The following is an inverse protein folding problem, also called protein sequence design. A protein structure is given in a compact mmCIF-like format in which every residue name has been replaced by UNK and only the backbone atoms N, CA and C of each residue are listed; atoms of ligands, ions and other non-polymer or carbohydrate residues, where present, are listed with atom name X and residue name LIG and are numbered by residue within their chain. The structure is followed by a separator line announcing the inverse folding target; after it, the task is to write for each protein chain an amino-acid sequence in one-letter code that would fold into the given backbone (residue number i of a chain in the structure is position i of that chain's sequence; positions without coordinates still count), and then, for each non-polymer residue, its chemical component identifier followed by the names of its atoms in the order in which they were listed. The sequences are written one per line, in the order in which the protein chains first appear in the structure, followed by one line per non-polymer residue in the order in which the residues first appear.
data_IF_769159573191
#
_entry.id   IF_769159573191
#
_cell.length_a   1.000
_cell.length_b   1.000
_cell.length_c   1.000
_cell.angle_alpha   90.00
_cell.angle_beta   90.00
_cell.angle_gamma   90.00
#
_symmetry.space_group_name_H-M   'P 1'
#
loop_
_entity.id
_entity.type
_entity.pdbx_description
1 polymer ?
#
# COMPACT_ATOMS: atom_id res chain seq x y z
N UNK A 1 -2.40 1.99 17.63
CA UNK A 1 -1.09 2.37 17.27
C UNK A 1 -0.72 2.38 15.88
N UNK A 2 -0.61 4.04 15.73
CA UNK A 2 -0.92 3.94 14.14
C UNK A 2 0.00 3.21 12.93
N UNK A 3 -0.60 2.83 12.15
CA UNK A 3 -0.24 2.67 10.66
C UNK A 3 0.00 4.20 10.23
N UNK A 4 1.34 4.57 10.54
CA UNK A 4 1.58 5.92 9.05
C UNK A 4 1.89 4.72 7.71
N UNK A 5 0.78 4.68 7.01
CA UNK A 5 0.65 4.51 5.45
C UNK A 5 1.32 5.56 5.16
N UNK A 6 2.49 5.56 4.23
CA UNK A 6 2.86 6.46 3.17
C UNK A 6 1.50 7.11 2.70
N UNK A 7 1.14 8.04 3.16
CA UNK A 7 -0.14 8.87 2.75
C UNK A 7 0.43 9.23 1.51
N UNK A 8 -0.11 9.12 0.42
CA UNK A 8 0.31 10.09 -0.83
C UNK A 8 -0.63 11.41 -1.01
N UNK A 9 -0.43 12.49 -1.17
CA UNK A 9 -0.37 13.94 -0.85
C UNK A 9 -1.15 14.02 -1.87
N UNK A 10 -2.48 13.48 -2.55
CA UNK A 10 -3.16 13.43 -3.40
C UNK A 10 -3.96 14.69 -3.07
N UNK A 11 -4.14 15.87 -4.03
CA UNK A 11 -4.81 17.15 -4.01
C UNK A 11 -5.89 16.34 -4.66
N UNK A 12 -6.83 16.28 -3.51
CA UNK A 12 -8.43 15.78 -4.02
C UNK A 12 -9.26 16.65 -4.53
N UNK A 13 -8.76 18.25 -4.54
CA UNK A 13 -9.86 19.02 -5.11
C UNK A 13 -9.44 19.04 -6.65
N UNK A 14 -7.96 19.00 -7.12
CA UNK A 14 -7.85 18.95 -8.10
C UNK A 14 -8.41 17.46 -9.40
N UNK A 15 -8.70 16.09 -8.40
CA UNK A 15 -9.58 15.57 -9.03
C UNK A 15 -10.47 15.56 -9.10
N UNK A 16 -11.54 16.55 -8.36
CA UNK A 16 -12.85 16.81 -8.06
C UNK A 16 -13.26 17.59 -9.33
N UNK A 17 -12.03 18.50 -9.26
CA UNK A 17 -12.14 19.97 -10.18
C UNK A 17 -12.37 18.91 -11.71
N UNK A 18 -11.40 18.21 -12.16
CA UNK A 18 -11.66 17.80 -13.33
C UNK A 18 -12.70 16.27 -13.55
N UNK A 19 -13.73 16.19 -12.68
CA UNK A 19 -14.72 14.78 -12.70
C UNK A 19 -15.25 15.34 -13.86
N UNK A 20 -15.62 13.92 -14.18
CA UNK A 20 -16.55 14.16 -15.95
C UNK A 20 -18.07 13.57 -15.43
N UNK A 21 -18.75 13.98 -15.71
CA UNK A 21 -20.06 13.89 -15.95
C UNK A 21 -20.34 12.91 -17.37
N UNK A 22 -20.88 11.82 -16.13
CA UNK A 22 -21.30 10.41 -17.17
C UNK A 22 -22.79 9.88 -16.74
N UNK A 23 -23.43 9.17 -17.45
CA UNK A 23 -25.09 8.87 -17.44
C UNK A 23 -24.73 7.24 -16.74
N UNK A 24 -25.04 7.03 -15.35
CA UNK A 24 -25.06 5.89 -14.96
C UNK A 24 -26.89 5.45 -15.20
N UNK A 25 -27.61 4.70 -15.50
CA UNK A 25 -28.81 4.09 -15.47
C UNK A 25 -29.89 5.91 -15.93
N UNK A 26 -29.24 6.29 -16.79
CA UNK A 26 -30.14 7.60 -17.40
C UNK A 26 -29.28 8.34 -15.81
N UNK A 27 -28.85 8.37 -14.91
CA UNK A 27 -29.05 9.34 -14.11
C UNK A 27 -27.26 10.06 -14.08
N UNK A 28 -27.35 11.26 -14.16
CA UNK A 28 -25.94 11.67 -14.30
C UNK A 28 -25.38 11.71 -12.94
N UNK A 29 -23.96 11.31 -13.30
CA UNK A 29 -22.94 11.26 -11.96
C UNK A 29 -21.62 11.21 -12.45
N UNK A 30 -20.82 11.84 -11.33
CA UNK A 30 -19.41 12.44 -11.64
C UNK A 30 -18.62 11.25 -10.85
N UNK A 31 -17.63 11.28 -12.62
CA UNK A 31 -16.23 9.96 -12.14
C UNK A 31 -15.09 11.14 -12.50
N UNK A 32 -14.08 10.48 -11.86
CA UNK A 32 -12.97 10.65 -12.05
C UNK A 32 -12.77 11.05 -13.91
N UNK A 33 -11.90 11.66 -14.16
CA UNK A 33 -11.54 11.69 -15.73
C UNK A 33 -10.27 10.40 -15.67
N UNK A 34 -10.30 10.21 -16.97
CA UNK A 34 -9.20 8.75 -17.42
C UNK A 34 -7.89 9.02 -16.64
N UNK A 35 -7.03 9.97 -16.84
CA UNK A 35 -5.85 10.31 -15.87
C UNK A 35 -5.82 10.21 -14.34
N UNK A 36 -6.70 11.18 -13.37
CA UNK A 36 -6.96 11.37 -12.85
C UNK A 36 -7.69 9.81 -11.87
N UNK A 37 -8.00 8.89 -12.37
CA UNK A 37 -8.42 7.50 -12.15
C UNK A 37 -7.29 6.75 -12.57
N UNK A 38 -6.76 6.95 -13.00
CA UNK A 38 -5.62 5.92 -13.61
C UNK A 38 -4.21 6.34 -12.63
N UNK A 39 -4.38 7.35 -12.33
CA UNK A 39 -3.16 7.90 -11.34
C UNK A 39 -3.78 7.04 -9.88
N UNK A 40 -4.87 7.59 -9.22
CA UNK A 40 -5.72 6.69 -8.44
C UNK A 40 -5.58 5.50 -8.49
N UNK A 41 -5.78 4.49 -9.15
CA UNK A 41 -5.47 3.09 -9.54
C UNK A 41 -4.21 2.43 -9.04
N UNK A 42 -3.51 3.22 -9.79
CA UNK A 42 -2.19 3.06 -9.87
C UNK A 42 -1.33 3.30 -7.62
N UNK A 43 -2.03 4.39 -7.44
CA UNK A 43 -1.62 4.53 -6.02
C UNK A 43 -2.31 3.71 -5.51
N UNK A 44 -3.50 3.55 -5.49
CA UNK A 44 -4.48 2.56 -4.79
C UNK A 44 -3.97 1.39 -4.34
N UNK A 45 -3.23 0.77 -5.65
CA UNK A 45 -2.60 -0.38 -5.77
C UNK A 45 -0.98 -0.66 -4.73
N UNK A 46 -0.09 0.76 -5.13
CA UNK A 46 1.19 0.59 -4.44
C UNK A 46 0.57 0.29 -2.75
N UNK A 47 -0.65 1.10 -2.34
CA UNK A 47 -1.07 0.68 -0.85
C UNK A 47 -1.02 -0.84 -0.70
N UNK A 48 -1.94 -1.02 -1.40
CA UNK A 48 -2.03 -2.70 -1.22
C UNK A 48 -0.44 -3.48 -1.53
N UNK A 49 -0.19 -3.37 -2.89
CA UNK A 49 0.85 -3.96 -2.72
C UNK A 49 2.24 -3.93 -2.07
N UNK A 50 2.12 -2.79 -1.07
CA UNK A 50 3.57 -3.12 -0.13
C UNK A 50 2.86 -3.21 1.52
N UNK A 51 1.55 -3.46 1.45
CA UNK A 51 0.50 -3.68 2.67
C UNK A 51 0.67 -5.16 2.48
N UNK A 52 0.89 -6.02 1.49
CA UNK A 52 0.76 -7.44 1.54
C UNK A 52 -0.60 -7.93 1.58
N UNK A 53 -1.61 -7.34 1.42
CA UNK A 53 -2.90 -7.31 0.70
C UNK A 53 -3.25 -7.29 -0.66
N UNK A 54 -2.94 -7.84 -1.72
CA UNK A 54 -2.42 -7.54 -2.88
C UNK A 54 -3.79 -8.01 -3.51
N UNK A 55 -4.39 -7.21 -3.96
CA UNK A 55 -5.30 -7.22 -5.15
C UNK A 55 -5.40 -7.23 -6.59
N UNK A 56 -4.96 -8.70 -7.13
CA UNK A 56 -5.02 -8.73 -8.66
C UNK A 56 -6.26 -8.45 -9.10
N UNK A 57 -7.28 -7.68 -8.60
CA UNK A 57 -8.61 -7.18 -9.16
C UNK A 57 -7.92 -5.65 -9.71
N UNK A 58 -7.13 -5.05 -8.83
CA UNK A 58 -6.78 -3.96 -8.76
C UNK A 58 -5.99 -3.50 -10.32
N UNK A 59 -5.10 -4.73 -10.59
CA UNK A 59 -4.12 -5.04 -11.56
C UNK A 59 -4.92 -4.68 -12.87
N UNK A 60 -5.95 -6.01 -12.61
CA UNK A 60 -6.58 -6.23 -14.28
C UNK A 60 -7.62 -5.00 -14.46
N UNK A 61 -8.05 -4.18 -13.37
CA UNK A 61 -8.91 -2.79 -13.25
C UNK A 61 -7.67 -1.68 -14.60
N UNK A 62 -6.68 -1.58 -13.82
CA UNK A 62 -5.77 -0.56 -14.76
C UNK A 62 -5.61 -1.55 -16.12
N UNK A 63 -5.22 -2.49 -16.42
CA UNK A 63 -4.76 -3.35 -17.53
C UNK A 63 -6.13 -3.19 -18.77
N UNK A 64 -7.24 -3.39 -18.19
CA UNK A 64 -8.71 -2.78 -18.79
C UNK A 64 -9.00 -1.42 -19.06
N UNK A 65 -8.16 -0.33 -18.55
CA UNK A 65 -8.00 1.02 -18.49
C UNK A 65 -7.09 0.88 -19.83
N UNK A 66 -5.90 0.64 -19.53
CA UNK A 66 -4.86 1.15 -20.68
C UNK A 66 -4.74 -0.21 -22.21
N UNK A 67 -5.99 -1.07 -22.05
CA UNK A 67 -6.66 -1.61 -23.34
C UNK A 67 -7.70 -1.11 -23.92
N UNK A 68 -8.71 -0.31 -23.44
CA UNK A 68 -10.06 0.35 -23.77
C UNK A 68 -9.34 1.47 -24.09
N UNK A 69 -8.70 2.61 -23.49
CA UNK A 69 -8.39 3.83 -23.76
C UNK A 69 -7.11 4.14 -24.43
N UNK A 70 -6.34 3.24 -24.85
CA UNK A 70 -5.04 2.83 -25.39
C UNK A 70 -5.03 4.50 -26.36
N UNK A 71 -5.80 4.47 -27.00
CA UNK A 71 -5.64 5.81 -27.96
C UNK A 71 -5.92 7.07 -27.60
N UNK A 72 -6.27 7.10 -26.27
CA UNK A 72 -6.56 8.38 -25.43
C UNK A 72 -5.77 8.83 -24.42
N UNK A 73 -5.24 8.21 -23.75
CA UNK A 73 -4.31 8.15 -22.86
C UNK A 73 -3.46 8.91 -23.43
N UNK A 74 -3.08 10.44 -22.89
CA UNK A 74 -2.16 11.46 -23.17
C UNK A 74 -1.28 11.01 -21.90
N UNK A 75 0.03 10.21 -22.17
CA UNK A 75 1.09 9.98 -21.76
C UNK A 75 1.90 11.34 -21.34
N UNK A 76 1.72 12.33 -22.00
CA UNK A 76 2.10 13.68 -20.77
C UNK A 76 1.62 14.43 -20.13
N UNK A 77 0.40 14.06 -20.40
CA UNK A 77 -1.07 14.77 -19.43
C UNK A 77 -1.22 13.71 -17.95
N UNK A 78 -0.33 12.63 -18.12
CA UNK A 78 -0.19 11.66 -16.74
C UNK A 78 0.50 12.02 -16.29
N UNK A 79 1.84 12.13 -16.95
CA UNK A 79 3.34 12.62 -16.16
C UNK A 79 3.43 13.71 -15.55
N UNK A 80 2.37 14.89 -16.34
CA UNK A 80 2.43 16.22 -15.29
C UNK A 80 1.28 16.32 -14.42
N UNK A 81 0.19 15.29 -14.74
CA UNK A 81 -0.56 15.59 -13.43
C UNK A 81 -0.25 14.42 -12.41
N UNK A 82 0.49 13.05 -12.72
CA UNK A 82 1.30 12.16 -11.35
C UNK A 82 2.39 13.29 -10.77
N UNK A 83 2.80 14.25 -11.39
CA UNK A 83 4.17 14.93 -10.90
C UNK A 83 3.61 16.12 -9.89
N UNK A 84 2.44 16.45 -10.53
CA UNK A 84 1.37 17.28 -9.74
C UNK A 84 1.20 17.00 -8.51
N UNK A 85 0.82 15.32 -8.55
CA UNK A 85 0.49 14.91 -7.17
C UNK A 85 1.53 14.28 -6.51
N UNK A 86 3.44 14.74 -6.81
CA UNK A 86 4.39 13.89 -6.47
C UNK A 86 3.99 12.25 -6.43
N UNK A 87 3.45 11.81 -7.27
CA UNK A 87 2.89 10.46 -7.12
C UNK A 87 3.58 9.51 -9.00
N UNK A 88 4.46 10.35 -9.61
CA UNK A 88 5.12 10.14 -10.96
C UNK A 88 5.53 8.69 -10.94
N UNK A 89 6.99 8.59 -10.25
CA UNK A 89 7.51 7.62 -9.90
C UNK A 89 7.01 6.44 -9.48
N UNK A 90 5.78 6.08 -8.65
CA UNK A 90 5.07 5.39 -8.06
C UNK A 90 3.74 4.25 -9.13
N UNK A 91 3.34 6.00 -9.87
CA UNK A 91 2.23 5.25 -11.20
C UNK A 91 3.20 4.56 -11.99
N UNK A 92 3.83 5.73 -12.63
CA UNK A 92 4.62 4.69 -13.72
C UNK A 92 5.75 3.49 -13.13
N UNK A 93 6.04 2.92 -12.05
CA UNK A 93 6.59 1.96 -11.60
C UNK A 93 5.51 0.78 -12.11
N UNK A 94 3.80 1.09 -11.38
CA UNK A 94 3.13 0.09 -11.25
C UNK A 94 3.02 0.09 -13.44
N UNK A 95 2.80 0.73 -13.53
CA UNK A 95 2.25 0.84 -15.40
C UNK A 95 3.46 -0.31 -15.86
N UNK A 96 5.20 0.08 -15.83
CA UNK A 96 5.85 -0.63 -16.01
C UNK A 96 5.95 -2.18 -15.72
N UNK A 97 5.62 -2.53 -14.04
CA UNK A 97 5.38 -3.98 -13.33
C UNK A 97 3.99 -4.21 -14.72
N UNK A 98 2.64 -3.72 -14.51
CA UNK A 98 1.75 -4.12 -15.53
C UNK A 98 1.83 -4.72 -16.81
N UNK A 99 3.07 -3.66 -17.34
CA UNK A 99 3.85 -4.23 -18.90
C UNK A 99 4.63 -5.48 -19.16
N UNK A 100 5.54 -5.41 -17.56
CA UNK A 100 6.55 -6.36 -17.74
C UNK A 100 5.20 -8.31 -17.53
N UNK A 101 4.36 -7.71 -16.64
CA UNK A 101 3.22 -9.06 -15.90
C UNK A 101 2.44 -9.53 -16.78
N UNK A 102 1.88 -8.76 -17.68
CA UNK A 102 0.62 -8.64 -18.29
C UNK A 102 0.61 -8.65 -19.48
N UNK A 103 1.35 -7.95 -20.03
CA UNK A 103 2.13 -7.92 -21.77
C UNK A 103 1.04 -6.47 -21.77
N UNK A 104 0.41 -5.24 -21.06
CA UNK A 104 -0.54 -4.15 -21.39
C UNK A 104 0.58 -3.21 -21.99
N UNK A 105 -0.05 -2.93 -23.20
CA UNK A 105 0.87 -2.20 -24.34
C UNK A 105 1.03 -0.37 -23.69
N UNK A 106 2.44 -0.43 -23.32
CA UNK A 106 3.25 1.34 -23.35
C UNK A 106 3.97 1.95 -24.24
N UNK A 107 3.71 2.77 -24.39
CA UNK A 107 4.56 3.78 -25.54
C UNK A 107 5.92 3.09 -25.36
N UNK A 108 7.02 3.13 -26.25
CA UNK A 108 8.79 2.81 -26.00
C UNK A 108 9.26 3.69 -24.86
N UNK A 109 8.77 5.35 -25.11
CA UNK A 109 8.98 6.29 -24.86
C UNK A 109 8.89 6.51 -23.12
N UNK A 110 8.00 5.73 -22.46
CA UNK A 110 7.35 5.60 -21.21
C UNK A 110 8.39 4.29 -20.52
N UNK A 111 8.36 3.17 -21.29
CA UNK A 111 9.17 2.18 -21.06
C UNK A 111 10.73 2.66 -21.16
N UNK A 112 11.48 3.80 -21.74
CA UNK A 112 12.96 4.04 -21.66
C UNK A 112 13.23 5.17 -20.76
N UNK A 113 12.27 6.01 -20.21
CA UNK A 113 12.27 6.87 -19.14
C UNK A 113 12.14 6.20 -17.89
N UNK A 114 10.95 5.35 -17.71
CA UNK A 114 10.93 4.56 -16.61
C UNK A 114 11.05 3.31 -16.34
N UNK A 115 11.55 2.61 -16.93
CA UNK A 115 11.86 1.05 -17.29
C UNK A 115 13.05 1.26 -16.39
N UNK A 116 13.77 1.74 -15.60
CA UNK A 116 14.76 1.89 -14.81
C UNK A 116 14.10 2.12 -13.49
N UNK A 117 12.88 2.08 -12.84
CA UNK A 117 12.06 2.34 -11.54
C UNK A 117 12.05 0.86 -11.39
N UNK A 118 10.99 0.14 -12.14
CA UNK A 118 11.35 -0.94 -11.22
C UNK A 118 12.60 -2.22 -11.19
N UNK A 119 12.54 -2.52 -9.97
CA UNK A 119 13.52 -2.58 -9.05
C UNK A 119 13.44 -4.26 -9.08
N UNK A 120 14.53 -5.22 -9.11
CA UNK A 120 14.56 -6.78 -9.11
C UNK A 120 13.62 -7.01 -7.53
N UNK A 121 13.95 -6.25 -6.66
CA UNK A 121 12.82 -6.36 -5.31
C UNK A 121 11.49 -6.98 -5.68
N UNK A 122 11.38 -5.67 -6.27
CA UNK A 122 9.88 -5.00 -6.92
C UNK A 122 9.38 -6.50 -7.41
N UNK A 123 10.22 -6.76 -8.35
CA UNK A 123 9.78 -7.80 -9.10
C UNK A 123 9.68 -9.34 -8.39
N UNK A 124 10.61 -9.68 -7.84
CA UNK A 124 10.59 -10.88 -6.80
C UNK A 124 9.91 -11.05 -5.80
N UNK A 125 9.01 -9.86 -5.76
CA UNK A 125 8.20 -9.67 -4.64
C UNK A 125 6.73 -9.47 -5.18
N UNK A 126 6.63 -9.39 -6.44
CA UNK A 126 5.39 -9.66 -7.43
C UNK A 126 5.36 -11.02 -7.37
N UNK A 127 6.24 -11.77 -7.85
CA UNK A 127 6.37 -13.28 -7.82
C UNK A 127 6.03 -14.02 -6.72
N UNK A 128 6.75 -13.44 -5.95
CA UNK A 128 5.68 -14.29 -4.42
C UNK A 128 4.66 -14.23 -4.00
N UNK A 129 3.85 -12.98 -4.38
CA UNK A 129 3.13 -12.89 -4.33
C UNK A 129 1.66 -13.75 -5.35
N UNK A 130 2.03 -13.99 -6.34
CA UNK A 130 1.47 -14.84 -7.79
C UNK A 130 2.08 -16.35 -7.18
N UNK A 131 3.09 -16.48 -6.28
CA UNK A 131 3.06 -17.98 -5.81
C UNK A 131 2.40 -18.17 -4.50
N UNK A 132 1.46 -17.16 -3.91
CA UNK A 132 1.03 -17.14 -2.99
C UNK A 132 0.89 -16.65 -1.41
N UNK A 133 2.41 -15.88 -1.57
CA UNK A 133 3.51 -15.82 -0.52
C UNK A 133 2.74 -14.29 -0.34
N UNK A 134 2.10 -14.23 0.38
CA UNK A 134 1.42 -12.96 1.10
C UNK A 134 2.33 -12.67 2.54
N UNK A 135 3.29 -11.28 2.05
CA UNK A 135 3.81 -11.10 3.38
C UNK A 135 3.11 -10.51 4.66
N UNK A 136 2.41 -11.53 5.50
CA UNK A 136 1.97 -11.01 6.74
C UNK A 136 2.79 -9.64 6.78
N UNK A 137 3.03 -8.56 6.94
CA UNK A 137 3.80 -7.35 7.75
C UNK A 137 3.29 -7.75 9.64
N UNK A 138 4.01 -8.70 10.22
CA UNK A 138 4.59 -8.53 11.59
C UNK A 138 4.93 -7.37 11.44
N UNK A 139 3.91 -6.63 12.95
CA UNK A 139 4.36 -5.57 13.04
C UNK A 139 5.41 -5.14 13.99
N UNK A 140 6.28 -6.35 14.36
CA UNK A 140 7.49 -6.13 14.77
C UNK A 140 8.78 -4.95 13.40
N UNK A 141 8.99 -5.53 12.66
CA UNK A 141 9.80 -4.57 11.88
C UNK A 141 9.30 -2.91 11.55
N UNK A 142 8.03 -2.89 11.84
CA UNK A 142 7.27 -1.43 11.46
C UNK A 142 7.79 -0.68 13.08
N UNK A 143 7.59 -1.86 14.42
CA UNK A 143 7.79 -1.05 15.60
C UNK A 143 9.47 -1.13 15.40
N UNK A 144 10.17 -1.68 14.68
CA UNK A 144 11.82 -0.91 15.27
C UNK A 144 12.32 -0.33 13.87
N UNK A 145 11.31 0.16 12.63
CA UNK A 145 11.63 1.39 12.19
C UNK A 145 11.19 2.51 13.22
N UNK A 146 9.84 2.40 14.33
CA UNK A 146 9.73 3.67 14.51
C UNK A 146 10.44 3.81 15.87
N UNK A 147 10.99 3.03 16.61
CA UNK A 147 11.97 2.93 17.60
C UNK A 147 13.72 3.22 17.22
N UNK A 148 14.06 3.32 15.79
CA UNK A 148 15.37 3.49 15.31
C UNK A 148 14.90 5.42 15.01
N UNK A 149 13.56 6.21 14.86
CA UNK A 149 13.42 7.42 14.25
C UNK A 149 12.68 8.28 15.35
N UNK A 150 12.43 7.88 16.90
CA UNK A 150 12.50 8.29 18.14
C UNK A 150 13.82 8.82 18.91
N UNK A 151 13.99 10.34 19.03
CA UNK A 151 14.77 10.62 19.32
C UNK A 151 14.99 10.60 20.99
N UNK A 152 15.86 9.96 21.33
CA UNK A 152 15.94 10.79 22.52
C UNK A 152 15.80 8.87 23.34
N UNK A 153 16.94 8.42 24.85
CA UNK A 153 16.40 7.42 25.22
C UNK A 153 15.29 7.08 26.08
N UNK A 154 14.30 8.28 26.88
CA UNK A 154 13.74 8.48 27.21
C UNK A 154 12.18 7.55 26.41
N UNK A 155 12.09 8.46 25.48
CA UNK A 155 11.01 8.22 23.86
C UNK A 155 11.05 6.75 23.90
N UNK A 156 12.32 6.74 23.50
CA UNK A 156 12.09 4.81 23.11
C UNK A 156 11.96 3.95 23.80
N UNK A 157 12.41 4.53 25.05
CA UNK A 157 11.75 3.22 26.28
C UNK A 157 10.25 3.11 26.49
N UNK A 158 9.57 4.73 26.32
CA UNK A 158 7.85 4.93 26.98
C UNK A 158 7.11 3.61 25.58
N UNK A 159 7.79 4.25 24.32
CA UNK A 159 7.30 3.59 23.30
C UNK A 159 7.59 2.09 23.75
N UNK A 160 8.65 1.27 23.74
CA UNK A 160 9.01 -0.55 24.22
C UNK A 160 8.51 -0.72 25.28
N UNK A 161 7.46 0.12 26.30
CA UNK A 161 6.43 -0.10 27.35
C UNK A 161 5.24 0.01 26.93
N UNK A 162 5.12 0.96 25.58
CA UNK A 162 3.70 0.68 25.28
C UNK A 162 3.52 -0.26 24.73
N UNK A 163 4.80 -1.48 23.73
CA UNK A 163 4.68 -2.46 22.60
C UNK A 163 4.65 -3.52 23.45
N UNK A 164 5.17 -3.58 25.02
CA UNK A 164 5.07 -4.49 25.68
C UNK A 164 3.94 -4.54 26.75
N UNK A 165 3.50 -3.29 26.97
CA UNK A 165 2.38 -3.09 27.88
C UNK A 165 1.39 -1.85 27.46
N UNK A 166 0.81 -2.26 26.18
CA UNK A 166 -0.19 -1.11 26.34
C UNK A 166 -1.24 -0.59 26.57
N UNK A 167 -1.88 0.57 26.82
CA UNK A 167 -2.93 0.97 27.71
C UNK A 167 -4.43 0.14 27.36
N UNK A 168 -4.71 0.34 28.32
CA UNK A 168 -6.09 -0.77 28.96
C UNK A 168 -7.09 -0.22 27.31
N UNK A 169 -7.16 1.01 26.94
CA UNK A 169 -7.91 0.65 26.01
C UNK A 169 -7.63 0.62 24.53
N UNK A 170 -6.47 0.20 24.05
CA UNK A 170 -6.03 -0.69 23.08
C UNK A 170 -6.11 -2.03 23.08
N UNK A 171 -5.99 -2.43 24.72
CA UNK A 171 -6.72 -4.08 24.51
C UNK A 171 -8.03 -4.76 24.64
N UNK A 172 -8.83 -3.65 25.18
CA UNK A 172 -10.27 -3.49 24.92
C UNK A 172 -10.91 -3.83 23.28
N UNK A 173 -10.00 -2.29 22.89
CA UNK A 173 -10.79 -2.14 21.70
C UNK A 173 -9.79 -3.50 19.98
N UNK A 174 -9.16 -3.78 20.63
CA UNK A 174 -8.02 -5.00 19.77
C UNK A 174 -8.62 -6.20 19.93
N UNK A 175 -9.16 -6.67 21.19
CA UNK A 175 -9.21 -8.00 21.50
C UNK A 175 -10.87 -8.09 21.93
N UNK A 176 -11.95 -6.77 21.70
CA UNK A 176 -13.00 -6.73 21.73
C UNK A 176 -13.81 -7.39 23.38
N UNK A 177 -12.69 -7.42 24.32
CA UNK A 177 -13.21 -7.64 25.49
C UNK A 177 -14.26 -7.25 26.06
N UNK A 178 -15.10 -7.82 26.08
CA UNK A 178 -16.86 -7.00 26.53
C UNK A 178 -16.53 -6.98 28.16
N UNK A 179 -15.91 -7.15 28.64
CA UNK A 179 -15.75 -7.08 30.21
C UNK A 179 -14.75 -6.66 30.81
N UNK A 180 -14.60 -5.29 30.91
CA UNK A 180 -13.48 -4.27 31.10
C UNK A 180 -12.62 -4.71 32.31
N UNK A 181 -12.78 -5.45 33.48
CA UNK A 181 -12.17 -5.93 34.70
C UNK A 181 -10.91 -7.16 34.05
N UNK A 182 -11.61 -7.62 32.90
CA UNK A 182 -10.80 -8.94 32.85
C UNK A 182 -9.67 -9.41 31.72
N UNK A 183 -9.16 -7.83 31.61
CA UNK A 183 -8.41 -7.48 30.04
C UNK A 183 -7.12 -7.77 30.51
N UNK A 184 -6.85 -7.97 31.85
CA UNK A 184 -5.18 -8.41 32.19
C UNK A 184 -5.22 -9.72 31.95
N UNK A 185 -5.90 -10.56 31.92
CA UNK A 185 -6.16 -12.01 31.53
C UNK A 185 -5.37 -12.33 29.81
N UNK A 186 -5.69 -11.17 29.14
CA UNK A 186 -5.52 -11.24 27.66
C UNK A 186 -3.85 -10.64 27.46
N UNK A 187 -3.06 -10.14 28.50
CA UNK A 187 -1.82 -10.09 28.55
C UNK A 187 -0.72 -11.03 28.12
N UNK A 188 -1.32 -11.99 28.95
CA UNK A 188 -0.13 -13.62 28.66
C UNK A 188 -0.38 -14.04 27.23
N UNK A 189 -1.84 -13.92 26.41
CA UNK A 189 -2.31 -14.47 25.73
C UNK A 189 -1.88 -13.38 24.18
N UNK A 190 -1.53 -12.35 24.46
CA UNK A 190 -0.45 -11.15 23.95
C UNK A 190 1.00 -11.67 23.62
N UNK A 191 1.37 -12.05 24.89
CA UNK A 191 3.00 -12.30 25.02
C UNK A 191 2.80 -13.62 23.93
N UNK A 192 2.23 -14.90 23.99
CA UNK A 192 2.24 -15.75 23.35
C UNK A 192 2.14 -15.66 21.74
N UNK A 193 1.07 -14.35 21.70
CA UNK A 193 0.97 -14.31 20.18
C UNK A 193 2.38 -13.53 19.64
N UNK A 194 2.73 -12.82 20.31
CA UNK A 194 3.97 -12.08 20.56
C UNK A 194 5.19 -12.93 19.79
N UNK A 195 5.80 -13.58 20.81
CA UNK A 195 6.67 -14.80 20.74
C UNK A 195 6.49 -15.32 19.89
N UNK A 196 5.09 -16.12 19.64
CA UNK A 196 4.90 -16.84 18.05
C UNK A 196 5.36 -15.96 17.25
N UNK A 197 5.34 -14.98 16.80
CA UNK A 197 5.31 -14.24 15.46
C UNK A 197 7.41 -13.55 15.91
N UNK A 198 7.63 -13.76 16.77
CA UNK A 198 9.39 -13.35 16.74
C UNK A 198 9.68 -14.49 16.52
N UNK A 199 9.83 -16.15 16.82
CA UNK A 199 9.85 -17.03 16.54
C UNK A 199 9.62 -17.85 14.90
N UNK A 200 8.95 -17.62 14.34
CA UNK A 200 8.75 -17.10 13.12
C UNK A 200 9.83 -16.24 12.14
N UNK A 201 9.59 -14.86 12.84
CA UNK A 201 11.05 -14.39 11.87
C UNK A 201 11.96 -14.95 11.86
N UNK A 202 12.50 -15.49 13.11
CA UNK A 202 14.01 -16.30 13.75
C UNK A 202 13.74 -16.94 12.98
N UNK A 203 12.94 -18.62 12.44
CA UNK A 203 12.96 -19.15 12.07
C UNK A 203 12.87 -19.13 10.33
N UNK A 204 11.91 -18.02 9.72
CA UNK A 204 12.59 -17.73 8.23
C UNK A 204 13.50 -16.68 7.55
N UNK A 205 14.50 -16.56 9.11
CA UNK A 205 15.84 -15.41 8.79
C UNK A 205 17.36 -16.58 8.95
N UNK A 206 16.55 -17.91 9.14
CA UNK A 206 17.73 -19.35 9.19
C UNK A 206 18.06 -20.22 7.52
N UNK A 207 16.56 -19.55 6.98
CA UNK A 207 16.26 -20.57 5.58
C UNK A 207 16.79 -19.87 4.60
N UNK A 208 17.24 -18.86 4.83
CA UNK A 208 18.08 -18.01 3.83
C UNK A 208 19.64 -17.53 3.78
#
# INVERSE_FOLDING_TARGET
MHRQSKHYDIKIDAFLGNAEKLLLRNKPVFALELHDLLIHLCVHLDKHFRGGHVQFTSFNDIVNLLEKFRNEIDWTLLAQRSAYHACEQTVFKFLVLIHKFYNAALPKAILSKYGALLSKDDEDLFIEYLNGVFVQQYHVDFHWQNIRRIKGLAGKMHYMLDLIFPPRKFMLQKYGIQQPAFFWLWYPYRYYVGLKGLCKLLAGRVAN
#
